data_IF_683566827630
#
_entry.id   IF_683566827630
#
_cell.length_a   1.000
_cell.length_b   1.000
_cell.length_c   1.000
_cell.angle_alpha   90.00
_cell.angle_beta   90.00
_cell.angle_gamma   90.00
#
_symmetry.space_group_name_H-M   'P 1'
#
loop_
_entity.id
_entity.type
_entity.pdbx_description
1 polymer ?
#
# COMPACT_ATOMS: atom_id res chain seq x y z
N UNK A 1 18.62 -10.76 -3.93
CA UNK A 1 18.71 -9.13 -3.96
C UNK A 1 18.12 -8.23 -2.27
N UNK A 2 17.04 -8.79 -1.72
CA UNK A 2 16.74 -8.30 -0.61
C UNK A 2 17.59 -8.23 0.46
N UNK A 3 17.99 -9.51 0.98
CA UNK A 3 18.88 -9.80 2.25
C UNK A 3 20.15 -9.01 1.80
N UNK A 4 20.34 -8.53 0.68
CA UNK A 4 21.93 -8.10 0.51
C UNK A 4 21.58 -6.49 0.25
N UNK A 5 20.65 -5.86 0.62
CA UNK A 5 20.47 -4.71 0.88
C UNK A 5 19.83 -4.43 2.13
N UNK A 6 20.13 -4.92 3.22
CA UNK A 6 19.54 -5.06 4.17
C UNK A 6 19.95 -5.71 5.20
N UNK A 7 21.63 -5.40 5.08
CA UNK A 7 22.78 -6.28 6.13
C UNK A 7 22.75 -5.90 7.68
N UNK A 8 22.26 -4.45 8.11
CA UNK A 8 21.77 -3.78 9.65
C UNK A 8 20.72 -4.65 9.65
N UNK A 9 19.68 -5.54 9.58
CA UNK A 9 18.08 -6.29 9.80
C UNK A 9 18.65 -7.74 10.15
N UNK A 10 18.10 -8.06 11.34
CA UNK A 10 18.27 -9.44 11.55
C UNK A 10 17.30 -10.13 10.87
N UNK A 11 17.38 -11.14 10.43
CA UNK A 11 16.82 -11.88 9.43
C UNK A 11 14.82 -11.83 9.63
N UNK A 12 14.64 -12.05 11.00
CA UNK A 12 13.31 -12.34 11.33
C UNK A 12 12.67 -10.79 11.24
N UNK A 13 13.44 -9.92 11.86
CA UNK A 13 12.87 -8.73 11.25
C UNK A 13 12.77 -7.93 9.62
N UNK A 14 13.29 -8.48 8.77
CA UNK A 14 13.59 -8.51 7.55
C UNK A 14 12.30 -9.74 6.84
N UNK A 15 11.77 -10.60 7.39
CA UNK A 15 10.85 -11.23 6.80
C UNK A 15 9.50 -11.07 7.67
N UNK A 16 9.50 -10.20 8.75
CA UNK A 16 8.52 -9.26 9.16
C UNK A 16 7.88 -8.38 8.36
N UNK A 17 8.61 -7.83 7.79
CA UNK A 17 8.39 -6.11 7.00
C UNK A 17 8.23 -6.90 5.60
N UNK A 18 9.08 -7.84 4.85
CA UNK A 18 7.91 -8.55 3.61
C UNK A 18 7.03 -8.84 3.91
N UNK A 19 6.35 -9.42 4.99
CA UNK A 19 5.11 -10.09 5.09
C UNK A 19 4.15 -8.87 5.30
N UNK A 20 4.45 -7.84 6.25
CA UNK A 20 3.41 -6.32 6.62
C UNK A 20 3.50 -5.73 4.66
N UNK A 21 4.17 -5.70 4.11
CA UNK A 21 4.33 -5.13 2.70
C UNK A 21 3.87 -5.64 1.67
N UNK A 22 4.37 -6.77 1.68
CA UNK A 22 3.91 -7.82 0.16
C UNK A 22 3.20 -8.70 0.88
N UNK A 23 2.01 -8.76 0.14
CA UNK A 23 0.54 -9.80 0.39
C UNK A 23 -0.30 -9.69 -0.44
N UNK A 24 -1.40 -10.28 -0.82
CA UNK A 24 -2.56 -10.38 -1.56
C UNK A 24 -2.57 -9.25 -2.29
N UNK A 25 -2.58 -8.14 -1.64
CA UNK A 25 -3.01 -6.75 -2.10
C UNK A 25 -1.69 -6.12 -2.91
N UNK A 26 -0.35 -6.65 -3.14
CA UNK A 26 0.33 -6.77 -4.09
C UNK A 26 0.40 -7.19 -5.03
N UNK A 27 -0.63 -8.44 -5.52
CA UNK A 27 -0.62 -9.02 -5.88
C UNK A 27 -1.74 -8.64 -7.06
N UNK A 28 -2.99 -7.95 -6.33
CA UNK A 28 -4.24 -8.14 -6.82
C UNK A 28 -4.73 -7.07 -5.49
N UNK A 29 -4.83 -5.84 -5.41
CA UNK A 29 -6.03 -4.95 -5.20
C UNK A 29 -7.58 -5.64 -4.52
N UNK A 30 -7.77 -6.04 -5.91
CA UNK A 30 -9.13 -6.60 -5.95
C UNK A 30 -10.22 -5.60 -5.58
N UNK A 31 -11.48 -5.71 -5.44
CA UNK A 31 -12.27 -4.45 -5.00
C UNK A 31 -12.63 -4.17 -3.79
N UNK A 32 -11.96 -4.88 -3.22
CA UNK A 32 -11.80 -4.29 -1.67
C UNK A 32 -10.36 -3.41 -1.55
N UNK A 33 -9.38 -3.51 -2.39
CA UNK A 33 -8.62 -2.33 -2.02
C UNK A 33 -8.52 -1.35 -3.33
N UNK A 34 -9.48 -1.62 -4.33
CA UNK A 34 -10.42 -0.10 -5.17
C UNK A 34 -11.00 0.77 -4.24
N UNK A 35 -11.99 -0.13 -3.35
CA UNK A 35 -12.78 0.60 -2.70
C UNK A 35 -11.81 1.43 -1.44
N UNK A 36 -11.07 1.03 -1.16
CA UNK A 36 -10.61 1.62 0.08
C UNK A 36 -9.53 2.94 -0.72
N UNK A 37 -9.17 2.54 -1.93
CA UNK A 37 -8.53 3.61 -2.72
C UNK A 37 -9.73 4.84 -2.73
N UNK A 38 -10.52 4.24 -3.46
CA UNK A 38 -11.76 5.03 -3.63
C UNK A 38 -11.95 6.56 -2.42
N UNK A 39 -12.59 5.60 -1.57
CA UNK A 39 -12.72 5.94 0.16
C UNK A 39 -11.49 7.09 0.52
N UNK A 40 -10.36 6.73 0.47
CA UNK A 40 -9.44 7.69 0.73
C UNK A 40 -8.94 9.03 -0.11
N UNK A 41 -9.29 8.66 -1.35
CA UNK A 41 -9.33 9.85 -2.25
C UNK A 41 -10.76 11.00 -2.65
N UNK A 42 -11.62 10.24 -2.07
CA UNK A 42 -13.03 10.85 -1.86
C UNK A 42 -12.96 12.02 -0.67
N UNK A 43 -12.55 11.09 0.65
CA UNK A 43 -12.21 12.03 2.05
C UNK A 43 -11.53 13.36 1.87
N UNK A 44 -9.91 12.67 0.91
CA UNK A 44 -9.32 13.79 0.51
C UNK A 44 -9.43 14.82 -0.05
N UNK A 45 -10.29 14.55 -1.15
CA UNK A 45 -10.98 15.74 -2.00
C UNK A 45 -11.84 16.51 -1.34
N UNK A 46 -13.00 15.70 -0.50
CA UNK A 46 -13.66 16.55 0.10
C UNK A 46 -13.04 17.82 1.28
N UNK A 47 -11.68 17.31 1.79
CA UNK A 47 -10.84 17.84 2.56
C UNK A 47 -10.28 19.15 1.37
N UNK A 48 -10.53 18.85 0.16
CA UNK A 48 -9.55 19.45 -0.31
C UNK A 48 -8.30 19.77 -0.70
N UNK A 49 -7.81 18.63 -0.11
CA UNK A 49 -6.44 18.09 -0.57
C UNK A 49 -5.83 17.53 -2.10
N UNK A 50 -6.89 16.91 -2.91
CA UNK A 50 -6.69 16.59 -4.01
C UNK A 50 -7.99 17.08 -4.99
N UNK A 51 -7.53 17.48 -6.23
CA UNK A 51 -8.50 17.43 -6.83
C UNK A 51 -10.16 16.40 -6.83
N UNK A 52 -11.48 16.63 -7.39
CA UNK A 52 -12.32 15.37 -7.19
C UNK A 52 -11.94 14.14 -7.97
N UNK A 53 -12.21 13.24 -7.93
CA UNK A 53 -12.18 12.38 -8.87
C UNK A 53 -13.17 12.03 -9.59
N UNK A 54 -12.25 12.31 -11.42
CA UNK A 54 -13.31 13.05 -12.51
C UNK A 54 -13.08 11.45 -13.17
N UNK A 55 -13.72 10.65 -13.27
CA UNK A 55 -13.65 9.63 -14.08
C UNK A 55 -13.34 8.63 -13.76
N UNK A 56 -13.58 7.59 -12.55
CA UNK A 56 -13.34 6.40 -12.41
C UNK A 56 -14.93 5.49 -12.22
#
# INVERSE_FOLDING_TARGET
YVLAHAQEMEPDVVARHIALYVNRFTEDLGDEGYAAVRGLLGRAAEAGLVPPMSGL
#
